data_IF_391517094784
#
_entry.id   IF_391517094784
#
_cell.length_a   1.000
_cell.length_b   1.000
_cell.length_c   1.000
_cell.angle_alpha   90.00
_cell.angle_beta   90.00
_cell.angle_gamma   90.00
#
_symmetry.space_group_name_H-M   'P 1'
#
loop_
_entity.id
_entity.type
_entity.pdbx_description
1 polymer ?
#
# COMPACT_ATOMS: atom_id res chain seq x y z
N UNK A 1 -10.18 2.77 12.93
CA UNK A 1 -9.59 3.45 11.80
C UNK A 1 -8.08 4.70 12.06
N UNK A 2 -7.07 4.76 11.45
CA UNK A 2 -6.45 5.58 10.53
C UNK A 2 -5.61 5.78 9.62
N UNK A 3 -6.18 6.41 8.69
CA UNK A 3 -4.85 6.62 7.38
C UNK A 3 -3.47 7.71 7.93
N UNK A 4 -2.28 6.89 7.98
CA UNK A 4 -1.19 7.62 7.97
C UNK A 4 -0.46 7.86 6.62
N UNK A 5 -0.57 9.29 6.08
CA UNK A 5 -0.14 10.21 5.03
C UNK A 5 1.58 9.78 4.91
N UNK A 6 1.81 9.06 3.90
CA UNK A 6 3.50 9.33 3.36
C UNK A 6 3.98 9.81 2.62
N UNK A 7 5.10 10.53 2.62
CA UNK A 7 5.71 11.71 1.87
C UNK A 7 5.10 11.47 0.11
N UNK A 8 5.44 10.58 -0.45
CA UNK A 8 5.67 10.14 -1.66
C UNK A 8 3.78 9.82 -2.30
N UNK A 9 3.03 10.07 -1.70
CA UNK A 9 1.61 9.53 -1.68
C UNK A 9 0.12 10.85 -0.81
N UNK A 10 0.34 11.62 -1.02
CA UNK A 10 -0.27 12.94 -0.19
C UNK A 10 -1.64 12.71 -0.70
N UNK A 11 -1.85 13.36 -1.61
CA UNK A 11 -3.21 13.10 -2.91
C UNK A 11 -3.61 11.32 -2.61
N UNK A 12 -3.18 10.33 -2.92
CA UNK A 12 -3.73 9.11 -2.41
C UNK A 12 -4.29 8.83 -0.72
N UNK A 13 -3.20 9.51 -0.03
CA UNK A 13 -3.78 9.05 1.40
C UNK A 13 -4.79 9.90 1.28
N UNK A 14 -5.38 11.39 1.45
CA UNK A 14 -5.91 12.42 1.40
C UNK A 14 -7.60 11.75 1.04
N UNK A 15 -7.58 10.85 -0.32
CA UNK A 15 -8.26 10.41 -0.79
C UNK A 15 -8.89 9.16 -0.06
N UNK A 16 -7.86 8.24 0.14
CA UNK A 16 -8.55 7.08 1.25
C UNK A 16 -8.83 7.43 2.02
N UNK A 17 -8.43 8.59 3.02
CA UNK A 17 -9.06 8.79 3.95
C UNK A 17 -10.39 9.50 4.21
N UNK A 18 -10.46 10.26 3.08
CA UNK A 18 -11.88 10.48 2.72
C UNK A 18 -13.06 9.62 2.63
N UNK A 19 -12.69 9.12 1.55
CA UNK A 19 -13.52 7.49 1.28
C UNK A 19 -14.00 6.20 2.37
N UNK A 20 -13.00 6.48 3.20
CA UNK A 20 -13.12 5.67 4.17
C UNK A 20 -13.41 6.32 5.52
N UNK A 21 -13.69 7.34 5.04
CA UNK A 21 -14.66 8.18 6.18
C UNK A 21 -13.46 8.24 7.48
N UNK A 22 -12.19 8.76 7.64
CA UNK A 22 -11.42 8.25 9.03
C UNK A 22 -10.39 9.48 8.86
N UNK A 23 -9.87 9.79 10.22
CA UNK A 23 -8.85 10.71 10.46
C UNK A 23 -7.44 10.41 9.07
N UNK A 24 -7.02 11.52 8.73
CA UNK A 24 -6.06 11.92 8.11
C UNK A 24 -4.50 11.81 8.95
N UNK A 25 -3.65 11.58 9.53
CA UNK A 25 -2.72 11.61 10.14
C UNK A 25 -1.46 12.30 9.22
N UNK A 26 -0.72 13.31 9.29
CA UNK A 26 0.16 13.69 8.89
C UNK A 26 1.31 13.83 9.51
N UNK A 27 2.40 12.68 9.59
CA UNK A 27 3.92 12.65 10.32
C UNK A 27 4.30 13.49 10.12
N UNK A 28 5.26 13.87 11.05
CA UNK A 28 6.31 15.22 11.12
C UNK A 28 7.25 14.92 10.40
N UNK A 29 7.98 15.58 9.87
CA UNK A 29 9.72 15.23 8.48
C UNK A 29 10.40 16.43 8.71
N UNK A 30 11.61 15.65 8.42
CA UNK A 30 12.98 16.43 8.57
C UNK A 30 14.37 16.10 8.23
N UNK A 31 15.22 16.57 7.19
CA UNK A 31 16.33 15.92 7.22
C UNK A 31 17.25 16.46 8.10
N UNK A 32 17.63 15.49 8.55
CA UNK A 32 19.08 16.14 9.42
C UNK A 32 20.03 16.34 8.73
N UNK A 33 21.20 17.02 9.30
CA UNK A 33 21.95 17.69 8.28
C UNK A 33 22.96 17.16 7.01
N UNK A 34 23.15 15.48 7.68
CA UNK A 34 23.79 14.96 6.96
C UNK A 34 23.18 14.37 5.88
N UNK A 35 21.57 14.23 6.14
CA UNK A 35 20.30 13.60 4.69
C UNK A 35 20.14 12.52 5.47
N UNK A 36 19.99 12.20 6.87
CA UNK A 36 19.27 10.97 7.58
C UNK A 36 17.58 11.48 7.60
N UNK A 37 17.26 10.83 7.44
CA UNK A 37 15.44 11.07 7.59
C UNK A 37 14.84 11.12 9.15
N UNK A 38 14.07 12.10 9.83
CA UNK A 38 13.82 12.02 11.00
C UNK A 38 11.71 12.27 10.71
N UNK A 39 11.18 10.86 11.00
CA UNK A 39 10.18 10.64 10.99
C UNK A 39 9.01 10.61 12.48
N UNK A 40 8.03 11.77 12.54
CA UNK A 40 7.54 11.54 13.74
C UNK A 40 5.59 11.33 13.73
N UNK A 41 5.39 10.53 14.33
CA UNK A 41 3.70 10.43 14.79
C UNK A 41 3.86 11.27 15.95
N UNK A 42 2.54 11.80 16.01
CA UNK A 42 2.32 12.78 17.37
C UNK A 42 1.64 11.69 18.42
N UNK A 43 0.91 10.64 18.18
CA UNK A 43 0.10 9.46 18.72
C UNK A 43 -1.02 9.41 18.24
N UNK A 44 -1.41 10.30 17.70
CA UNK A 44 -3.22 10.69 17.29
C UNK A 44 -3.34 9.18 16.75
N UNK A 45 -4.42 8.23 17.17
CA UNK A 45 -5.18 7.00 16.79
C UNK A 45 -3.89 6.24 16.99
N UNK A 46 -3.45 6.27 18.80
CA UNK A 46 -2.89 4.90 18.84
C UNK A 46 -3.76 3.99 19.42
N UNK A 47 -3.37 2.62 19.43
CA UNK A 47 -4.48 1.58 19.25
C UNK A 47 -5.20 1.33 18.00
N UNK A 48 -5.25 2.35 17.09
CA UNK A 48 -6.22 1.85 16.10
C UNK A 48 -5.68 1.19 15.00
N UNK A 49 -6.37 0.85 13.91
CA UNK A 49 -5.93 -0.04 12.64
C UNK A 49 -5.16 1.03 11.83
N UNK A 50 -3.96 1.19 11.87
CA UNK A 50 -3.33 2.05 10.61
C UNK A 50 -2.93 1.53 9.34
N UNK A 51 -3.23 2.58 8.01
CA UNK A 51 -3.23 2.51 7.03
C UNK A 51 -2.65 2.75 6.56
N UNK A 52 -0.81 2.93 6.56
CA UNK A 52 0.20 3.53 5.96
C UNK A 52 -0.22 3.55 4.72
N UNK A 53 -0.18 4.83 3.87
CA UNK A 53 -0.14 5.04 2.44
C UNK A 53 1.19 5.24 1.53
N UNK A 54 1.73 5.10 1.17
CA UNK A 54 3.05 5.16 1.13
C UNK A 54 4.05 4.46 -0.64
N UNK A 55 4.11 5.47 -1.54
CA UNK A 55 4.72 4.72 -2.41
C UNK A 55 6.24 5.09 -2.73
N UNK A 56 7.18 3.93 -3.56
CA UNK A 56 8.52 4.03 -3.25
C UNK A 56 9.09 4.66 -4.80
N UNK A 57 8.71 5.83 -5.47
CA UNK A 57 9.50 6.04 -6.71
C UNK A 57 10.72 6.93 -5.72
N UNK A 58 11.91 7.75 -7.43
CA UNK A 58 12.70 8.24 -6.74
C UNK A 58 12.51 9.44 -5.58
N UNK A 59 13.13 9.28 -4.39
CA UNK A 59 14.34 8.89 -4.33
C UNK A 59 14.02 7.31 -3.27
N UNK A 60 14.14 5.98 -4.27
CA UNK A 60 13.56 5.28 -3.61
C UNK A 60 13.93 4.49 -2.05
N UNK A 61 15.63 4.72 -2.28
CA UNK A 61 15.63 4.28 -0.70
C UNK A 61 15.04 4.97 0.55
N UNK A 62 14.98 6.21 0.18
CA UNK A 62 14.12 7.15 1.22
C UNK A 62 13.23 6.48 1.54
N UNK A 63 12.06 6.50 0.43
CA UNK A 63 10.86 6.73 0.69
C UNK A 63 10.22 5.17 1.03
N UNK A 64 11.63 4.16 0.61
CA UNK A 64 11.03 2.77 2.40
C UNK A 64 11.63 2.77 3.18
N UNK A 65 12.77 3.69 3.45
CA UNK A 65 13.16 3.72 4.87
C UNK A 65 11.89 4.89 5.23
N UNK A 66 11.61 5.86 4.98
CA UNK A 66 10.15 6.35 5.38
C UNK A 66 9.32 5.57 5.72
N UNK A 67 8.61 4.47 4.80
CA UNK A 67 7.84 3.70 5.04
C UNK A 67 8.04 2.14 6.22
N UNK A 68 9.34 2.35 6.29
CA UNK A 68 9.75 1.36 7.60
C UNK A 68 9.76 1.84 8.74
N UNK A 69 10.25 3.05 8.61
CA UNK A 69 9.90 3.94 9.90
C UNK A 69 8.15 4.33 10.62
N UNK A 70 7.85 4.72 9.34
CA UNK A 70 6.17 4.88 9.84
C UNK A 70 5.32 4.02 10.18
N UNK A 71 5.66 2.27 9.63
CA UNK A 71 5.00 1.20 9.57
C UNK A 71 5.45 0.99 11.34
N UNK A 72 6.80 0.94 11.64
CA UNK A 72 7.16 0.43 12.64
C UNK A 72 7.22 1.47 14.02
N UNK A 73 6.73 2.78 13.48
CA UNK A 73 6.53 3.86 14.59
C UNK A 73 5.01 3.72 14.99
N UNK A 74 4.47 3.22 14.10
CA UNK A 74 2.70 3.00 14.46
C UNK A 74 2.44 1.64 15.16
N UNK A 75 3.49 0.37 14.95
CA UNK A 75 3.68 -0.90 15.86
C UNK A 75 3.89 -0.61 17.10
N UNK A 76 4.98 0.41 17.35
CA UNK A 76 5.50 0.53 18.47
C UNK A 76 4.49 1.65 19.63
N UNK A 77 3.62 2.34 18.79
CA UNK A 77 2.75 3.24 19.74
C UNK A 77 1.46 2.59 20.09
N UNK A 78 1.81 0.95 19.67
CA UNK A 78 0.34 -0.06 19.91
C UNK A 78 -1.04 -0.15 18.74
N UNK A 79 -0.49 0.45 17.45
CA UNK A 79 -1.59 0.36 16.28
C UNK A 79 -1.92 -1.06 16.62
N UNK A 80 -3.30 -1.59 16.75
CA UNK A 80 -3.76 -3.05 16.85
C UNK A 80 -3.44 -3.40 15.22
N UNK A 81 -3.66 -2.90 14.92
CA UNK A 81 -2.96 -3.53 12.92
C UNK A 81 -2.77 -2.64 12.28
N UNK A 82 -1.45 -2.93 11.44
CA UNK A 82 -0.39 -2.05 10.10
C UNK A 82 -0.66 -2.42 8.76
N UNK A 83 -1.64 -2.03 8.13
CA UNK A 83 -1.45 -2.03 6.78
C UNK A 83 -0.48 -1.18 6.23
N UNK A 84 -0.56 -1.45 5.09
CA UNK A 84 0.93 -0.86 4.17
C UNK A 84 -0.05 -0.85 2.88
N UNK A 85 -0.14 0.12 2.37
CA UNK A 85 -0.50 0.94 0.97
C UNK A 85 0.71 1.26 -0.02
N UNK A 86 1.18 0.29 -0.94
CA UNK A 86 2.54 1.20 -1.52
C UNK A 86 2.24 0.55 -3.05
N UNK A 87 1.42 2.03 -3.60
CA UNK A 87 1.14 1.68 -5.20
C UNK A 87 2.34 1.47 -6.21
N UNK A 88 3.78 2.21 -5.68
CA UNK A 88 4.89 1.53 -6.46
C UNK A 88 5.82 0.79 -5.60
N UNK A 89 6.37 -0.31 -5.83
CA UNK A 89 7.00 -0.91 -4.77
C UNK A 89 8.79 -1.21 -5.49
N UNK A 90 9.55 -0.02 -5.20
CA UNK A 90 10.81 0.09 -5.93
C UNK A 90 11.78 -1.14 -5.27
N UNK A 91 12.57 -1.89 -6.18
CA UNK A 91 13.61 -3.03 -6.31
C UNK A 91 12.44 -4.14 -7.05
N UNK A 92 10.99 -4.55 -7.07
CA UNK A 92 10.25 -5.46 -7.48
C UNK A 92 11.11 -6.04 -8.87
N UNK A 93 11.44 -5.29 -9.67
CA UNK A 93 12.53 -5.92 -10.57
C UNK A 93 13.47 -6.95 -10.72
N UNK A 94 13.92 -6.90 -9.66
CA UNK A 94 15.35 -7.37 -9.48
C UNK A 94 14.59 -8.88 -8.15
N UNK A 95 13.75 -9.79 -8.32
CA UNK A 95 13.26 -10.31 -7.96
C UNK A 95 13.44 -12.51 -7.84
N UNK A 96 15.08 -11.88 -8.99
CA UNK A 96 15.96 -13.30 -8.98
C UNK A 96 17.05 -12.63 -9.05
N UNK A 97 18.22 -13.71 -9.07
CA UNK A 97 19.34 -13.93 -9.66
C UNK A 97 19.68 -13.95 -11.69
N UNK A 98 20.10 -13.71 -12.12
CA UNK A 98 19.97 -12.94 -13.50
C UNK A 98 21.44 -13.71 -13.78
N UNK A 99 22.33 -13.32 -13.10
CA UNK A 99 23.98 -13.67 -12.81
C UNK A 99 24.32 -14.40 -11.72
N UNK A 100 25.53 -15.27 -11.29
CA UNK A 100 26.13 -15.33 -10.15
C UNK A 100 26.00 -14.43 -9.05
N UNK A 101 26.01 -14.24 -8.22
CA UNK A 101 26.63 -13.55 -6.56
C UNK A 101 25.34 -12.17 -7.00
N UNK A 102 24.19 -12.16 -7.98
CA UNK A 102 23.58 -11.01 -7.79
C UNK A 102 22.84 -11.10 -6.37
N UNK A 103 22.34 -9.65 -5.91
CA UNK A 103 21.11 -9.62 -4.63
C UNK A 103 20.02 -9.86 -5.12
N UNK A 104 19.06 -10.29 -4.66
CA UNK A 104 17.70 -10.62 -5.01
C UNK A 104 16.84 -9.53 -3.88
N UNK A 105 17.01 -8.03 -4.49
CA UNK A 105 17.16 -6.99 -3.65
C UNK A 105 15.29 -6.92 -3.54
N UNK A 106 14.70 -7.81 -4.19
CA UNK A 106 13.47 -8.08 -3.87
C UNK A 106 12.87 -8.53 -2.53
N UNK A 107 13.87 -9.84 -2.17
CA UNK A 107 13.57 -10.54 -1.06
C UNK A 107 14.10 -9.94 0.10
N UNK A 108 15.66 -8.87 0.00
CA UNK A 108 15.61 -7.85 0.89
C UNK A 108 14.66 -6.99 1.56
N UNK A 109 14.26 -6.21 0.27
CA UNK A 109 13.06 -5.54 0.27
C UNK A 109 11.55 -5.84 1.38
N UNK A 110 11.32 -7.44 1.03
CA UNK A 110 10.34 -7.90 1.45
C UNK A 110 10.76 -8.36 3.12
N UNK A 111 11.79 -8.73 3.51
CA UNK A 111 12.35 -8.79 4.74
C UNK A 111 12.16 -7.96 5.51
N UNK A 112 12.72 -6.67 5.18
CA UNK A 112 12.54 -5.47 5.96
C UNK A 112 11.19 -4.66 6.33
N UNK A 113 10.07 -5.28 5.17
CA UNK A 113 9.08 -5.03 5.43
C UNK A 113 8.14 -5.96 5.89
N UNK A 114 8.45 -7.37 6.37
CA UNK A 114 8.19 -8.21 7.06
C UNK A 114 8.47 -7.83 8.35
N UNK A 115 9.56 -7.03 8.61
CA UNK A 115 10.44 -6.74 9.87
C UNK A 115 9.69 -5.45 10.68
N UNK A 116 9.25 -4.37 10.01
CA UNK A 116 8.26 -3.34 10.04
C UNK A 116 7.11 -3.28 11.00
N UNK A 117 6.32 -4.79 10.99
CA UNK A 117 5.84 -4.93 11.99
C UNK A 117 4.06 -4.87 10.80
N UNK A 118 4.26 -4.50 9.54
CA UNK A 118 3.23 -4.92 8.92
C UNK A 118 2.08 -5.84 9.28
N UNK A 119 0.88 -6.13 9.24
CA UNK A 119 0.01 -7.07 9.04
C UNK A 119 -0.60 -7.65 7.58
N UNK A 120 -0.33 -6.88 6.72
CA UNK A 120 -1.34 -6.76 5.57
C UNK A 120 -0.73 -5.52 4.85
N UNK A 121 -0.53 -6.26 2.92
CA UNK A 121 0.41 -5.14 2.29
C UNK A 121 -0.23 -5.16 0.87
N UNK A 122 -0.73 -4.22 0.75
CA UNK A 122 -1.34 -3.55 -0.57
C UNK A 122 0.01 -3.30 -1.42
N UNK A 123 -0.16 -4.17 -2.68
CA UNK A 123 0.77 -3.12 -3.97
C UNK A 123 0.07 -3.30 -5.09
N UNK A 124 0.81 -2.21 -6.06
CA UNK A 124 -0.02 -1.83 -7.13
C UNK A 124 1.29 -2.43 -8.42
N UNK A 125 0.68 -3.47 -9.11
CA UNK A 125 1.53 -3.92 -10.23
C UNK A 125 2.97 -4.15 -10.03
N UNK A 126 2.88 -5.30 -8.99
CA UNK A 126 4.16 -6.29 -8.66
C UNK A 126 5.13 -6.59 -10.47
N UNK A 127 6.23 -6.60 -10.55
CA UNK A 127 6.54 -6.91 -11.69
C UNK A 127 6.70 -8.49 -12.14
N UNK A 128 6.64 -9.33 -11.49
CA UNK A 128 6.71 -10.41 -11.13
C UNK A 128 5.20 -10.80 -10.27
N UNK A 129 4.11 -10.85 -10.51
CA UNK A 129 2.93 -11.17 -9.89
C UNK A 129 3.04 -12.45 -9.02
N UNK A 130 3.71 -13.45 -8.97
CA UNK A 130 4.21 -14.87 -8.12
C UNK A 130 5.50 -14.22 -6.92
N UNK A 131 5.47 -13.40 -6.80
CA UNK A 131 6.72 -12.83 -5.90
C UNK A 131 5.99 -12.16 -4.56
N UNK A 132 4.67 -12.30 -4.34
CA UNK A 132 3.99 -12.15 -3.38
C UNK A 132 3.99 -12.95 -2.01
N UNK A 133 4.69 -14.31 -2.12
CA UNK A 133 4.83 -15.02 -0.96
C UNK A 133 6.14 -14.69 -0.65
N UNK A 134 7.03 -13.81 -0.77
CA UNK A 134 8.36 -13.29 -0.41
C UNK A 134 7.96 -12.46 0.93
N UNK A 135 7.02 -12.09 0.77
CA UNK A 135 6.91 -10.82 2.24
C UNK A 135 6.69 -11.24 3.12
N UNK A 136 6.52 -13.07 3.34
CA UNK A 136 6.10 -13.52 4.81
C UNK A 136 5.01 -13.26 5.41
N UNK A 137 3.90 -12.14 4.90
CA UNK A 137 2.89 -11.65 5.58
C UNK A 137 1.82 -12.11 4.81
N UNK A 138 1.17 -13.06 6.07
CA UNK A 138 -0.12 -14.14 5.49
C UNK A 138 -1.09 -13.12 4.94
N UNK A 139 -1.14 -13.82 3.28
CA UNK A 139 -2.31 -13.53 2.50
C UNK A 139 -3.91 -14.00 2.85
N UNK A 140 -4.72 -13.57 2.54
CA UNK A 140 -6.05 -14.56 2.75
C UNK A 140 -6.41 -15.28 1.88
N UNK A 141 -5.96 -14.77 0.64
CA UNK A 141 -5.94 -15.67 -1.16
C UNK A 141 -4.67 -16.36 -1.29
N UNK A 142 -4.43 -17.58 -0.83
CA UNK A 142 -3.62 -18.58 -1.35
C UNK A 142 -3.13 -18.24 -2.75
N UNK A 143 -2.34 -17.74 -3.35
CA UNK A 143 -1.76 -17.42 -4.74
C UNK A 143 -2.37 -17.04 -5.83
N UNK A 144 -3.55 -16.18 -5.69
CA UNK A 144 -4.33 -15.89 -6.59
C UNK A 144 -4.11 -14.19 -6.91
N UNK A 145 -3.34 -14.54 -7.86
CA UNK A 145 -3.43 -13.08 -8.73
C UNK A 145 -4.33 -12.75 -9.21
N UNK A 146 -5.28 -12.08 -9.58
CA UNK A 146 -6.60 -11.49 -10.26
C UNK A 146 -5.53 -10.59 -11.59
N UNK A 147 -5.18 -12.36 -12.28
CA UNK A 147 -5.13 -11.51 -13.69
C UNK A 147 -6.19 -11.08 -14.49
N UNK A 148 -5.86 -9.71 -14.67
CA UNK A 148 -6.37 -8.97 -15.89
C UNK A 148 -7.29 -8.26 -15.42
N UNK A 149 -8.28 -7.45 -16.59
CA UNK A 149 -8.97 -6.39 -16.48
C UNK A 149 -10.17 -6.67 -15.40
N UNK A 150 -10.11 -6.02 -14.55
CA UNK A 150 -11.53 -6.03 -13.36
C UNK A 150 -12.65 -4.67 -13.68
N UNK A 151 -13.14 -5.49 -14.61
CA UNK A 151 -14.17 -5.00 -15.57
C UNK A 151 -15.57 -5.25 -14.52
N UNK A 152 -15.57 -4.63 -13.35
CA UNK A 152 -16.75 -5.33 -12.11
C UNK A 152 -16.43 -5.56 -10.79
N UNK A 153 -17.39 -5.66 -10.10
CA UNK A 153 -17.02 -5.32 -8.25
C UNK A 153 -16.46 -6.58 -8.39
N UNK A 154 -15.52 -6.78 -7.48
CA UNK A 154 -14.73 -8.09 -7.01
C UNK A 154 -15.64 -9.14 -6.07
N UNK A 155 -15.37 -9.69 -6.62
CA UNK A 155 -16.33 -11.29 -5.96
C UNK A 155 -15.92 -11.47 -4.47
N UNK A 156 -16.99 -11.02 -3.88
CA UNK A 156 -16.92 -11.12 -2.18
C UNK A 156 -17.12 -12.44 -1.91
N UNK A 157 -16.46 -13.34 -0.67
CA UNK A 157 -15.98 -12.53 1.02
C UNK A 157 -14.48 -12.46 1.28
N UNK A 158 -14.31 -11.29 1.47
CA UNK A 158 -12.65 -11.60 1.89
C UNK A 158 -12.71 -10.89 3.48
N UNK A 159 -12.84 -12.04 4.31
CA UNK A 159 -12.68 -12.11 5.50
C UNK A 159 -11.14 -12.54 6.06
N UNK A 160 -10.12 -11.49 5.88
CA UNK A 160 -8.62 -12.32 6.40
C UNK A 160 -7.64 -11.06 5.79
N UNK A 161 -6.54 -11.44 6.95
CA UNK A 161 -5.09 -11.01 6.70
C UNK A 161 -4.61 -11.10 5.75
N UNK A 162 -4.56 -9.94 5.36
CA UNK A 162 -3.11 -9.93 4.38
C UNK A 162 -2.85 -9.53 3.16
N UNK A 163 -1.88 -9.82 2.16
CA UNK A 163 -1.07 -9.02 0.71
C UNK A 163 -2.17 -9.13 -0.33
N UNK A 164 -2.73 -7.92 -0.73
CA UNK A 164 -3.03 -7.52 -2.57
C UNK A 164 -2.50 -6.99 -3.23
N UNK A 165 -2.25 -7.91 -4.42
CA UNK A 165 -2.03 -7.07 -5.56
C UNK A 165 -3.05 -7.07 -6.76
N UNK A 166 -2.94 -5.51 -6.66
CA UNK A 166 -3.58 -4.78 -7.89
C UNK A 166 -2.51 -4.44 -9.36
N UNK A 167 -2.84 -5.39 -10.34
CA UNK A 167 -2.49 -5.16 -11.53
C UNK A 167 -3.12 -4.12 -12.49
N UNK A 168 -2.54 -2.95 -12.65
CA UNK A 168 -3.04 -1.86 -13.80
C UNK A 168 -2.07 -2.18 -15.07
N UNK A 169 -2.18 -2.99 -15.59
CA UNK A 169 -2.32 -3.06 -17.26
C UNK A 169 -2.86 -1.91 -17.67
N UNK A 170 -1.79 -0.65 -17.56
CA UNK A 170 -2.38 0.57 -18.59
C UNK A 170 -3.14 2.05 -17.70
N UNK A 171 -2.62 3.25 -17.24
CA UNK A 171 -2.63 4.22 -16.85
C UNK A 171 -4.07 4.39 -15.44
N UNK A 172 -3.62 5.36 -14.50
CA UNK A 172 -4.29 5.59 -13.75
C UNK A 172 -5.61 5.71 -14.13
N UNK A 173 -6.92 4.99 -13.87
CA UNK A 173 -8.12 5.22 -14.20
C UNK A 173 -9.27 5.09 -12.96
N UNK A 174 -9.82 6.09 -12.99
CA UNK A 174 -10.79 6.25 -11.82
C UNK A 174 -11.47 4.82 -11.22
N UNK A 175 -11.32 4.07 -12.06
CA UNK A 175 -11.83 2.22 -11.37
C UNK A 175 -10.71 1.86 -10.41
N UNK A 176 -8.95 2.04 -10.53
CA UNK A 176 -8.17 1.90 -9.66
C UNK A 176 -8.52 2.03 -7.96
N UNK A 177 -9.01 3.19 -7.93
CA UNK A 177 -9.05 3.88 -6.90
C UNK A 177 -10.91 3.42 -6.45
N UNK A 178 -11.45 2.70 -6.88
CA UNK A 178 -12.70 1.72 -6.82
C UNK A 178 -12.23 0.69 -6.42
N UNK A 179 -11.04 -0.55 -6.34
CA UNK A 179 -10.79 -1.12 -6.07
C UNK A 179 -9.55 -0.80 -4.84
N UNK A 180 -9.24 0.28 -4.75
CA UNK A 180 -8.60 0.10 -3.49
C UNK A 180 -9.51 0.71 -2.45
N UNK A 181 -10.47 1.39 -2.66
CA UNK A 181 -11.24 1.83 -1.93
C UNK A 181 -12.16 0.67 -1.13
N UNK A 182 -12.52 -0.58 -2.05
CA UNK A 182 -13.43 -1.49 -1.77
C UNK A 182 -12.83 -2.27 -0.88
N UNK A 183 -10.94 -2.66 -0.67
CA UNK A 183 -10.45 -3.44 -0.38
C UNK A 183 -10.07 -3.31 1.12
N UNK A 184 -9.89 -1.77 1.53
CA UNK A 184 -9.83 -1.41 3.12
C UNK A 184 -10.31 -1.14 4.00
N UNK A 185 -12.14 -0.95 2.71
CA UNK A 185 -13.42 -1.67 4.10
C UNK A 185 -13.36 -2.67 4.58
N UNK A 186 -12.92 -3.65 4.67
CA UNK A 186 -12.98 -5.24 4.94
C UNK A 186 -12.74 -4.79 6.98
N UNK A 187 -13.87 -4.53 7.57
CA UNK A 187 -14.27 -5.14 8.92
C UNK A 187 -15.24 -5.01 9.53
N UNK A 188 -15.82 -5.84 9.13
CA UNK A 188 -17.94 -6.19 9.24
C UNK A 188 -18.73 -5.80 8.14
N UNK A 189 -19.79 -6.10 8.00
CA UNK A 189 -20.40 -7.15 6.94
C UNK A 189 -21.94 -6.50 6.09
N UNK A 190 -21.59 -5.11 5.48
CA UNK A 190 -22.87 -5.06 4.83
C UNK A 190 -22.52 -4.40 3.10
N UNK A 191 -22.29 -5.65 2.01
CA UNK A 191 -21.90 -5.01 0.93
C UNK A 191 -23.45 -3.89 0.51
N UNK A 192 -23.09 -2.98 -0.12
CA UNK A 192 -24.30 -2.08 -0.44
C UNK A 192 -23.73 -1.63 -2.24
N UNK A 193 -24.04 -2.35 -3.27
CA UNK A 193 -24.13 -1.95 -4.51
C UNK A 193 -25.06 -1.06 -5.36
N UNK A 194 -24.58 -0.03 -6.23
CA UNK A 194 -24.95 0.00 -7.37
C UNK A 194 -25.76 1.39 -7.60
N UNK A 195 -26.15 2.33 -8.91
CA UNK A 195 -25.65 1.75 -9.67
C UNK A 195 -24.74 3.01 -10.62
N UNK A 196 -24.40 2.69 -11.66
CA UNK A 196 -24.26 2.82 -13.18
C UNK A 196 -24.29 4.45 -13.68
N UNK A 197 -22.73 5.33 -14.08
CA UNK A 197 -23.21 6.43 -14.92
C UNK A 197 -21.88 6.51 -15.85
N UNK A 198 -22.48 6.35 -17.48
CA UNK A 198 -22.22 6.24 -18.51
C UNK A 198 -20.66 7.32 -18.78
N UNK A 199 -19.59 7.14 -19.56
CA UNK A 199 -18.44 7.93 -19.84
C UNK A 199 -18.27 9.33 -20.74
N UNK A 200 -18.30 10.31 -19.70
CA UNK A 200 -18.15 11.65 -20.48
C UNK A 200 -16.60 11.87 -20.38
N UNK A 201 -16.17 11.88 -21.90
CA UNK A 201 -14.80 11.96 -22.64
C UNK A 201 -13.84 13.69 -21.61
N UNK A 202 -13.20 13.47 -21.57
CA UNK A 202 -12.63 14.59 -20.64
C UNK A 202 -10.56 14.38 -20.48
N UNK A 203 -10.18 14.59 -21.44
CA UNK A 203 -8.52 14.64 -21.00
C UNK A 203 -8.17 14.88 -19.74
N UNK A 204 -6.77 14.63 -19.75
CA UNK A 204 -6.56 14.71 -17.99
C UNK A 204 -4.68 14.71 -18.42
N UNK A 205 -4.06 15.81 -18.86
CA UNK A 205 -3.12 15.86 -18.53
C UNK A 205 -2.07 16.12 -16.99
N UNK A 206 -0.88 15.72 -16.91
CA UNK A 206 -0.07 15.93 -15.50
C UNK A 206 -0.31 14.83 -14.45
N UNK A 207 1.04 14.33 -14.52
CA UNK A 207 1.85 14.44 -13.85
C UNK A 207 1.42 14.41 -11.98
#
# INVERSE_FOLDING_TARGET
MIVIQGSASPRLSARLAKALDCPLIKPERKRFPDGELYVRLTGEGSGEHAVIVQSTPEPQNDNLMELYFLARTARDLGASRVTLVIPYLAYARQDKRFKPGEAVSLDCVASMISSSGADSLVVVDIHEPGSTGRFGITSPLNGDLIPGRVSGPLPLPLTGLGVMVVSMLYAPTRSALKTLFSVVHLNNPLLILFPHLSPCSGHFDDV
#
